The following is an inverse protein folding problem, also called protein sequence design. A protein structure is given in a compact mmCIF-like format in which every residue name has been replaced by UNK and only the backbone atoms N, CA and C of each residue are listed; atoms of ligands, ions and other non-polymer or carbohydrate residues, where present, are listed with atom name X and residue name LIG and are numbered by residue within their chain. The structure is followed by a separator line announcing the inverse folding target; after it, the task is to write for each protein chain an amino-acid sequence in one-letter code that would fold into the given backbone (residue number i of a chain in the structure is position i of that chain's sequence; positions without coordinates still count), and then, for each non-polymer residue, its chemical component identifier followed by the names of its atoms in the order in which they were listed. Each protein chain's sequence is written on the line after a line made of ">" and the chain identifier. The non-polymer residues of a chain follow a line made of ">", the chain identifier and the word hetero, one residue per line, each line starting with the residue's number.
data_IF_024807196248
#
_entry.id   IF_024807196248
#
_cell.length_a   1.000
_cell.length_b   1.000
_cell.length_c   1.000
_cell.angle_alpha   90.00
_cell.angle_beta   90.00
_cell.angle_gamma   90.00
#
_symmetry.space_group_name_H-M   'P 1'
#
loop_
_entity.id
_entity.type
_entity.pdbx_description
1 polymer ?
#
# COMPACT_ATOMS: atom_id res chain seq x y z
N UNK A 1 -29.25 23.05 45.95
CA UNK A 1 -29.35 22.14 45.01
C UNK A 1 -29.83 22.29 43.52
N UNK A 2 -28.58 22.38 42.78
CA UNK A 2 -28.71 23.12 41.48
C UNK A 2 -27.53 22.97 40.26
N UNK A 3 -27.19 21.57 40.39
CA UNK A 3 -26.02 21.32 39.78
C UNK A 3 -25.95 21.12 38.55
N UNK A 4 -25.92 22.91 37.43
CA UNK A 4 -25.76 22.85 35.92
C UNK A 4 -25.14 21.97 35.50
N UNK A 5 -25.60 20.79 34.97
CA UNK A 5 -24.54 20.15 33.79
C UNK A 5 -23.37 21.10 32.76
N UNK A 6 -22.75 21.88 32.87
CA UNK A 6 -22.28 22.25 32.42
C UNK A 6 -21.44 21.05 30.86
N UNK A 7 -21.87 20.14 30.23
CA UNK A 7 -21.56 19.28 29.66
C UNK A 7 -20.65 19.95 28.21
N UNK A 8 -19.67 20.31 28.87
CA UNK A 8 -18.55 20.67 27.76
C UNK A 8 -18.31 20.15 26.44
N UNK A 9 -18.71 21.07 25.44
CA UNK A 9 -19.10 20.29 24.25
C UNK A 9 -17.40 19.87 23.38
N UNK A 10 -17.68 18.53 23.49
CA UNK A 10 -16.47 17.98 23.07
C UNK A 10 -15.99 18.34 21.91
N UNK A 11 -15.02 18.30 21.28
CA UNK A 11 -14.00 18.59 19.55
C UNK A 11 -13.84 17.57 18.96
N UNK A 12 -15.30 17.17 18.60
CA UNK A 12 -15.20 15.70 17.87
C UNK A 12 -14.63 15.73 16.13
N UNK A 13 -14.02 15.33 15.47
CA UNK A 13 -13.36 15.04 14.61
C UNK A 13 -14.73 14.05 13.56
N UNK A 14 -14.68 14.98 11.97
CA UNK A 14 -15.81 14.83 11.39
C UNK A 14 -15.32 13.13 10.56
N UNK A 15 -14.33 12.77 10.54
CA UNK A 15 -13.86 11.74 9.57
C UNK A 15 -13.98 10.61 10.87
N UNK A 16 -12.87 10.66 11.48
CA UNK A 16 -12.63 9.21 12.31
C UNK A 16 -13.37 9.62 13.77
N UNK A 17 -14.02 10.48 14.09
CA UNK A 17 -14.63 10.81 15.74
C UNK A 17 -14.03 10.50 16.57
N UNK A 18 -12.26 10.72 16.49
CA UNK A 18 -11.40 11.02 17.88
C UNK A 18 -12.10 12.30 18.51
N UNK A 19 -12.18 12.26 19.98
CA UNK A 19 -12.68 13.37 20.92
C UNK A 19 -11.54 14.16 21.19
N UNK A 20 -11.62 15.29 21.46
CA UNK A 20 -10.66 16.45 22.13
C UNK A 20 -11.43 17.83 23.18
N UNK A 21 -10.78 17.66 24.34
CA UNK A 21 -11.17 18.83 25.37
C UNK A 21 -11.20 19.89 24.28
N UNK A 22 -10.31 20.11 23.90
CA UNK A 22 -9.95 21.96 22.89
C UNK A 22 -10.05 21.34 21.65
N UNK A 23 -10.45 23.08 21.18
CA UNK A 23 -10.23 23.02 19.52
C UNK A 23 -9.06 23.04 18.72
N UNK A 24 -8.10 23.25 19.58
CA UNK A 24 -6.63 23.66 19.25
C UNK A 24 -5.97 22.42 19.32
N UNK A 25 -6.17 21.07 19.61
CA UNK A 25 -6.06 20.06 19.71
C UNK A 25 -6.73 19.13 18.37
N UNK A 26 -7.70 19.32 18.25
CA UNK A 26 -8.77 19.45 16.60
C UNK A 26 -8.33 19.26 15.56
N UNK A 27 -7.93 20.69 15.31
CA UNK A 27 -6.96 21.32 13.99
C UNK A 27 -5.31 20.80 13.75
N UNK A 28 -4.83 20.42 15.24
CA UNK A 28 -3.55 19.78 15.26
C UNK A 28 -3.58 18.42 14.59
N UNK A 29 -4.69 17.40 14.79
CA UNK A 29 -5.71 16.28 14.83
C UNK A 29 -5.72 16.25 12.94
N UNK A 30 -6.13 17.21 12.44
CA UNK A 30 -6.65 17.05 11.26
C UNK A 30 -5.21 17.44 10.58
N UNK A 31 -4.03 18.60 10.81
CA UNK A 31 -3.21 18.63 9.94
C UNK A 31 -1.98 17.06 10.47
N UNK A 32 -2.13 16.90 11.30
CA UNK A 32 -1.45 15.26 10.97
C UNK A 32 -2.17 13.74 10.08
N UNK A 33 -3.48 13.83 10.54
CA UNK A 33 -3.80 12.86 10.05
C UNK A 33 -4.67 12.76 8.40
N UNK A 34 -4.50 14.42 8.27
CA UNK A 34 -5.11 14.24 6.52
C UNK A 34 -6.27 13.10 6.43
N UNK A 35 -7.36 13.18 6.52
CA UNK A 35 -8.43 12.47 5.80
C UNK A 35 -8.78 12.39 5.39
N UNK A 36 -9.05 11.23 4.42
CA UNK A 36 -9.16 10.96 3.08
C UNK A 36 -10.49 10.75 2.21
N UNK A 37 -11.23 10.80 1.20
CA UNK A 37 -11.88 9.99 0.08
C UNK A 37 -11.45 8.84 -0.26
N UNK A 38 -10.27 8.69 0.20
CA UNK A 38 -9.56 7.48 0.30
C UNK A 38 -9.60 6.35 0.88
N UNK A 39 -9.86 6.90 2.19
CA UNK A 39 -9.61 6.19 3.46
C UNK A 39 -10.10 4.91 3.44
N UNK A 40 -9.66 3.65 3.79
CA UNK A 40 -10.84 2.81 4.57
C UNK A 40 -12.11 3.39 5.31
N UNK A 41 -12.77 3.15 5.34
CA UNK A 41 -14.27 3.30 5.81
C UNK A 41 -14.94 2.03 6.48
N UNK A 42 -16.13 2.38 7.26
CA UNK A 42 -16.71 1.80 7.99
C UNK A 42 -17.66 2.05 7.62
N UNK A 43 -18.60 0.63 6.76
CA UNK A 43 -19.54 0.63 5.75
C UNK A 43 -20.90 0.84 7.17
N UNK A 44 -21.00 1.10 8.09
CA UNK A 44 -21.98 0.66 9.34
C UNK A 44 -22.07 2.15 10.12
N UNK A 45 -20.75 2.76 10.45
CA UNK A 45 -20.25 4.41 11.24
C UNK A 45 -19.74 5.27 10.14
N UNK A 46 -19.71 5.00 8.95
CA UNK A 46 -18.68 5.74 8.00
C UNK A 46 -17.28 6.43 8.60
N UNK A 47 -16.87 5.86 9.58
CA UNK A 47 -16.04 6.47 10.04
C UNK A 47 -14.24 5.67 9.24
N UNK A 48 -13.71 6.59 8.93
CA UNK A 48 -12.64 6.64 8.83
C UNK A 48 -11.32 6.00 9.35
N UNK A 49 -10.43 5.27 8.89
CA UNK A 49 -9.45 4.38 9.59
C UNK A 49 -7.94 4.53 8.21
N UNK A 50 -6.85 5.18 8.46
CA UNK A 50 -5.89 5.20 8.09
C UNK A 50 -5.25 4.30 6.74
N UNK A 51 -5.46 2.80 8.21
CA UNK A 51 -5.15 1.38 6.89
C UNK A 51 -6.38 0.42 7.22
N UNK A 52 -6.42 -0.34 6.84
CA UNK A 52 -7.15 -1.57 6.64
C UNK A 52 -7.06 -2.52 8.14
N UNK A 53 -5.77 -2.57 8.29
CA UNK A 53 -5.97 -3.24 9.56
C UNK A 53 -6.80 -2.29 11.26
N UNK A 54 -6.78 -0.62 10.81
CA UNK A 54 -7.05 0.04 11.70
C UNK A 54 -8.63 -0.25 11.33
N UNK A 55 -9.77 0.00 10.21
CA UNK A 55 -10.26 -0.55 10.26
C UNK A 55 -11.06 -1.88 10.32
N UNK A 56 -10.23 -3.42 10.53
CA UNK A 56 -10.28 -4.59 10.94
C UNK A 56 -10.48 -3.88 12.49
N UNK A 57 -9.18 -3.55 13.11
CA UNK A 57 -9.40 -3.81 14.53
C UNK A 57 -11.01 -2.82 14.88
N UNK A 58 -11.17 -2.19 14.35
CA UNK A 58 -12.89 -1.29 14.64
C UNK A 58 -13.84 -2.12 14.26
N UNK A 59 -13.58 -3.38 13.74
CA UNK A 59 -14.93 -4.67 13.75
C UNK A 59 -14.94 -5.04 14.20
N UNK A 60 -13.89 -5.66 14.66
CA UNK A 60 -13.42 -7.06 15.32
C UNK A 60 -11.98 -6.96 15.94
N UNK A 61 -11.35 -6.10 16.52
CA UNK A 61 -10.57 -5.72 17.74
C UNK A 61 -11.13 -6.38 19.35
N UNK A 62 -10.00 -5.59 20.11
CA UNK A 62 -10.38 -5.50 21.71
C UNK A 62 -11.54 -4.63 22.08
N UNK A 63 -11.45 -3.36 21.24
CA UNK A 63 -12.66 -2.56 21.78
C UNK A 63 -13.84 -1.75 20.39
N UNK A 64 -14.38 -3.22 19.67
CA UNK A 64 -15.11 -2.16 18.66
C UNK A 64 -16.23 -1.49 19.19
N UNK A 65 -16.80 -0.83 18.61
CA UNK A 65 -18.28 -0.20 18.48
C UNK A 65 -19.19 -1.49 18.70
N UNK A 66 -20.07 -1.10 19.60
CA UNK A 66 -20.99 -2.67 19.37
C UNK A 66 -22.08 -2.94 17.99
N UNK A 67 -22.24 -1.58 17.80
CA UNK A 67 -23.26 -1.80 16.28
C UNK A 67 -22.38 -2.10 15.18
N UNK A 68 -21.05 -1.89 15.04
CA UNK A 68 -20.24 -2.26 14.16
C UNK A 68 -19.86 -3.79 14.18
N UNK A 69 -19.55 -4.03 15.72
CA UNK A 69 -19.06 -5.89 15.87
C UNK A 69 -20.01 -6.38 15.69
N UNK A 70 -21.61 -5.99 16.25
CA UNK A 70 -22.46 -6.95 15.43
C UNK A 70 -23.34 -7.08 14.07
N UNK A 71 -22.93 -5.72 13.57
CA UNK A 71 -22.70 -5.79 11.86
C UNK A 71 -22.16 -6.48 11.14
N UNK A 72 -21.01 -6.49 11.36
CA UNK A 72 -19.49 -7.55 10.83
C UNK A 72 -19.62 -8.75 11.12
N UNK A 73 -20.06 -9.09 12.54
CA UNK A 73 -20.44 -10.91 12.84
C UNK A 73 -21.09 -11.25 12.25
N UNK A 74 -21.89 -10.33 11.57
CA UNK A 74 -23.83 -11.60 11.43
C UNK A 74 -23.47 -11.16 9.48
N UNK A 75 -22.96 -10.17 9.13
CA UNK A 75 -22.87 -10.04 7.60
C UNK A 75 -21.42 -9.73 7.20
N UNK A 76 -20.70 -9.43 7.76
CA UNK A 76 -19.48 -8.87 7.24
C UNK A 76 -18.26 -9.86 6.47
N UNK A 77 -17.55 -9.64 5.71
CA UNK A 77 -16.51 -10.21 5.02
C UNK A 77 -14.91 -10.12 5.64
N UNK A 78 -14.04 -11.12 6.33
CA UNK A 78 -12.97 -10.95 6.98
C UNK A 78 -12.05 -10.26 5.68
N UNK A 79 -12.38 -10.74 4.34
CA UNK A 79 -11.31 -10.17 3.80
C UNK A 79 -11.43 -8.82 3.18
N UNK A 80 -12.39 -8.33 2.73
CA UNK A 80 -12.88 -6.93 2.32
C UNK A 80 -13.02 -5.96 3.06
N UNK A 81 -13.71 -6.58 4.32
CA UNK A 81 -14.30 -5.63 5.44
C UNK A 81 -15.36 -5.00 5.04
N UNK A 82 -16.20 -5.76 3.87
CA UNK A 82 -16.85 -5.20 3.51
C UNK A 82 -18.30 -5.70 4.44
N UNK A 83 -19.69 -4.91 4.17
CA UNK A 83 -20.57 -5.61 5.40
C UNK A 83 -21.92 -5.35 4.29
N UNK A 84 -22.33 -7.04 3.83
CA UNK A 84 -23.27 -7.21 3.03
C UNK A 84 -24.46 -6.68 3.32
N UNK A 85 -26.03 -6.84 2.83
CA UNK A 85 -26.69 -6.56 3.28
C UNK A 85 -27.47 -7.43 3.39
N UNK A 86 -27.21 -8.69 3.47
CA UNK A 86 -27.71 -9.75 4.37
C UNK A 86 -26.71 -10.92 4.83
N UNK A 87 -26.78 -11.88 5.81
CA UNK A 87 -26.26 -12.94 5.74
C UNK A 87 -26.24 -13.99 4.63
N UNK A 88 -27.66 -14.02 3.66
CA UNK A 88 -27.79 -14.78 2.73
C UNK A 88 -26.70 -14.10 1.56
N UNK A 89 -26.54 -12.92 1.26
CA UNK A 89 -25.40 -12.73 0.61
C UNK A 89 -23.77 -12.91 0.62
N UNK A 90 -23.41 -12.80 2.32
CA UNK A 90 -22.38 -13.64 2.91
C UNK A 90 -22.30 -14.97 2.72
N UNK A 91 -22.75 -15.67 2.56
CA UNK A 91 -22.55 -17.80 2.18
C UNK A 91 -22.43 -17.47 0.65
N UNK A 92 -22.46 -16.21 -0.07
CA UNK A 92 -22.93 -16.53 -1.72
C UNK A 92 -21.84 -15.18 -2.18
N UNK A 93 -20.53 -14.71 -1.15
CA UNK A 93 -19.77 -13.96 -1.33
C UNK A 93 -18.61 -14.10 -1.83
N UNK A 94 -18.50 -14.61 -3.30
CA UNK A 94 -17.19 -14.21 -3.77
C UNK A 94 -16.56 -12.95 -3.09
N UNK A 95 -15.41 -12.77 -2.55
CA UNK A 95 -14.40 -11.63 -2.66
C UNK A 95 -14.40 -10.94 -3.84
N UNK A 96 -14.29 -9.77 -4.40
CA UNK A 96 -13.85 -9.52 -5.07
C UNK A 96 -12.50 -9.52 -5.87
N UNK A 97 -12.53 -10.52 -7.21
CA UNK A 97 -11.26 -10.73 -7.28
C UNK A 97 -11.00 -9.44 -8.34
N UNK A 98 -9.22 -9.58 -8.54
CA UNK A 98 -8.88 -8.44 -9.25
C UNK A 98 -9.46 -8.12 -10.08
N UNK A 99 -9.37 -6.81 -10.71
CA UNK A 99 -10.40 -6.57 -11.79
C UNK A 99 -9.31 -7.11 -13.22
N UNK A 100 -9.87 -7.04 -14.55
CA UNK A 100 -9.14 -7.59 -15.39
C UNK A 100 -8.01 -7.06 -15.78
N UNK A 101 -6.82 -7.07 -16.57
CA UNK A 101 -5.58 -6.29 -16.91
C UNK A 101 -5.57 -5.07 -17.32
N UNK A 102 -5.64 -3.79 -17.40
CA UNK A 102 -5.55 -3.43 -18.21
C UNK A 102 -4.29 -2.74 -19.07
N UNK A 103 -3.28 -3.90 -18.73
CA UNK A 103 -1.69 -3.65 -19.59
C UNK A 103 -0.80 -2.52 -18.54
N UNK A 104 0.13 -2.12 -19.11
CA UNK A 104 0.88 -1.14 -18.93
C UNK A 104 1.47 -1.33 -17.17
N UNK A 105 1.36 -2.69 -16.51
CA UNK A 105 1.61 -3.10 -14.72
C UNK A 105 2.75 -4.25 -15.02
N UNK A 106 3.96 -4.25 -14.50
CA UNK A 106 4.47 -4.85 -14.10
C UNK A 106 4.81 -5.18 -12.12
N UNK A 107 5.16 -6.41 -11.96
CA UNK A 107 5.65 -6.39 -10.58
C UNK A 107 7.21 -7.28 -10.81
N UNK A 108 7.61 -6.71 -9.39
CA UNK A 108 9.26 -7.10 -9.55
C UNK A 108 9.21 -7.85 -8.03
N UNK A 109 10.27 -8.46 -8.10
CA UNK A 109 10.85 -9.33 -6.70
C UNK A 109 11.99 -9.97 -6.78
N UNK A 110 12.89 -9.91 -5.85
CA UNK A 110 14.14 -10.59 -6.12
C UNK A 110 14.42 -11.41 -5.10
N UNK A 111 15.53 -12.51 -4.66
CA UNK A 111 15.77 -13.12 -3.85
C UNK A 111 17.13 -13.27 -3.22
N UNK A 112 17.30 -12.91 -1.77
CA UNK A 112 18.43 -11.98 -1.34
C UNK A 112 19.54 -13.23 -1.10
N UNK A 113 20.44 -12.83 -1.22
CA UNK A 113 21.75 -13.81 -0.43
C UNK A 113 22.54 -13.06 0.63
N UNK A 114 22.76 -13.15 1.85
CA UNK A 114 23.97 -12.93 2.43
C UNK A 114 26.04 -12.61 1.68
N UNK A 115 25.82 -11.89 1.51
CA UNK A 115 27.57 -10.81 1.20
C UNK A 115 28.25 -10.46 2.75
N UNK A 116 29.08 -9.95 2.25
CA UNK A 116 30.33 -9.19 2.61
C UNK A 116 31.23 -10.27 3.78
N UNK A 117 31.51 -9.72 4.83
CA UNK A 117 32.47 -10.54 6.01
C UNK A 117 31.84 -10.99 7.16
N UNK A 118 30.14 -10.70 7.24
CA UNK A 118 29.51 -11.70 7.88
C UNK A 118 28.22 -12.17 7.13
N UNK A 119 28.07 -12.02 6.35
CA UNK A 119 26.87 -12.38 5.56
C UNK A 119 25.41 -11.36 5.98
N UNK A 120 25.76 -9.88 6.23
CA UNK A 120 24.39 -9.17 6.75
C UNK A 120 24.56 -8.38 5.53
N UNK A 121 25.09 -8.45 4.56
CA UNK A 121 24.83 -7.68 3.27
C UNK A 121 23.54 -8.09 2.43
N UNK A 122 22.48 -8.03 2.14
CA UNK A 122 21.68 -8.65 0.94
C UNK A 122 22.10 -8.07 -0.52
N UNK A 123 22.33 -9.10 -0.73
CA UNK A 123 22.86 -8.98 -2.28
C UNK A 123 21.75 -9.71 -3.35
N UNK A 124 20.89 -9.22 -4.49
CA UNK A 124 20.71 -10.21 -5.46
C UNK A 124 20.42 -11.28 -5.71
N UNK A 125 19.80 -12.46 -5.79
CA UNK A 125 21.23 -14.03 -6.56
C UNK A 125 20.08 -14.25 -7.65
N UNK A 126 18.56 -13.69 -7.19
CA UNK A 126 17.83 -14.29 -8.40
C UNK A 126 16.70 -13.40 -8.55
N UNK A 127 16.07 -12.84 -9.88
CA UNK A 127 15.19 -11.95 -9.55
C UNK A 127 14.04 -12.14 -10.70
N UNK A 128 12.88 -12.39 -10.76
CA UNK A 128 11.27 -12.29 -11.18
C UNK A 128 10.78 -11.26 -11.39
N UNK A 129 10.41 -10.97 -13.02
CA UNK A 129 9.70 -10.52 -13.35
C UNK A 129 7.76 -10.80 -13.49
N UNK A 130 6.63 -10.06 -13.06
CA UNK A 130 5.63 -10.50 -13.59
C UNK A 130 4.98 -9.81 -14.24
N UNK A 131 3.81 -10.37 -15.53
CA UNK A 131 3.12 -9.20 -15.69
C UNK A 131 1.75 -9.16 -15.12
N UNK A 132 0.75 -8.23 -15.94
CA UNK A 132 -0.47 -7.71 -15.23
C UNK A 132 -1.21 -9.16 -16.54
N UNK A 133 -0.85 -10.31 -15.86
CA UNK A 133 -1.33 -11.53 -16.46
C UNK A 133 -0.72 -12.82 -15.63
N UNK A 134 0.19 -12.50 -14.72
CA UNK A 134 0.77 -13.02 -13.67
C UNK A 134 1.58 -14.21 -14.62
N UNK A 135 1.83 -13.45 -15.68
CA UNK A 135 2.79 -14.95 -16.58
C UNK A 135 4.79 -14.11 -15.98
N UNK A 136 5.27 -15.22 -16.14
CA UNK A 136 7.08 -14.96 -15.84
C UNK A 136 7.53 -13.88 -17.32
N UNK A 137 7.40 -12.77 -17.39
CA UNK A 137 8.24 -11.99 -18.33
C UNK A 137 9.71 -12.17 -18.33
N UNK A 138 10.28 -11.95 -17.27
CA UNK A 138 11.63 -12.11 -17.32
C UNK A 138 11.87 -13.13 -15.65
N UNK A 139 12.67 -14.01 -16.06
CA UNK A 139 13.00 -14.63 -14.98
C UNK A 139 14.93 -14.86 -14.95
N UNK A 140 15.37 -14.78 -13.85
CA UNK A 140 17.04 -14.84 -13.82
C UNK A 140 17.76 -15.21 -12.30
N UNK A 141 18.53 -15.95 -12.38
CA UNK A 141 19.34 -15.98 -11.67
C UNK A 141 20.77 -14.99 -12.00
N UNK A 142 21.08 -14.33 -10.30
CA UNK A 142 22.46 -12.74 -10.79
C UNK A 142 23.29 -13.60 -10.19
N UNK A 143 24.10 -13.10 -10.04
CA UNK A 143 25.75 -13.38 -9.81
C UNK A 143 26.35 -11.97 -8.82
N UNK A 144 26.48 -11.72 -7.69
CA UNK A 144 26.70 -10.70 -6.99
C UNK A 144 28.06 -10.58 -7.17
N UNK A 145 28.26 -9.27 -7.47
CA UNK A 145 29.72 -8.75 -7.29
C UNK A 145 30.52 -8.75 -6.23
N UNK A 146 29.94 -9.23 -5.34
CA UNK A 146 30.56 -9.05 -3.96
C UNK A 146 30.55 -10.57 -3.41
N UNK A 147 31.28 -11.21 -3.21
CA UNK A 147 31.38 -12.81 -2.50
C UNK A 147 30.28 -13.04 -1.39
N UNK A 148 29.33 -13.89 -2.03
CA UNK A 148 28.56 -14.36 -1.12
C UNK A 148 28.72 -15.51 0.03
N UNK A 149 28.55 -14.81 1.17
CA UNK A 149 29.32 -15.99 2.18
C UNK A 149 27.88 -17.09 3.24
N UNK A 150 26.86 -15.80 2.48
CA UNK A 150 25.52 -16.78 3.38
C UNK A 150 24.28 -17.04 2.46
N UNK A 151 24.05 -18.47 1.83
CA UNK A 151 23.17 -18.75 0.53
C UNK A 151 21.83 -18.22 1.22
N UNK A 152 21.37 -18.45 2.74
CA UNK A 152 19.92 -18.81 3.21
C UNK A 152 19.82 -19.44 2.56
N UNK A 153 19.97 -20.81 1.79
CA UNK A 153 19.51 -22.38 1.54
C UNK A 153 17.66 -22.39 2.18
N UNK A 154 17.61 -22.79 3.20
CA UNK A 154 16.69 -23.12 3.53
C UNK A 154 15.70 -22.43 3.17
N UNK A 155 15.31 -20.97 2.94
CA UNK A 155 14.52 -19.64 2.57
C UNK A 155 14.72 -19.56 0.91
N UNK A 156 15.65 -19.88 0.54
CA UNK A 156 15.90 -19.34 -0.61
C UNK A 156 16.39 -20.52 -1.84
N UNK A 157 16.42 -21.03 -1.37
CA UNK A 157 17.00 -22.94 -2.42
C UNK A 157 17.83 -22.47 -3.47
N UNK A 158 18.92 -21.15 -2.93
CA UNK A 158 20.23 -21.03 -4.08
C UNK A 158 21.03 -21.63 -3.89
N UNK A 159 21.85 -22.16 -4.31
CA UNK A 159 22.93 -22.77 -4.01
C UNK A 159 24.55 -21.93 -5.04
N UNK A 160 25.35 -22.17 -4.75
CA UNK A 160 26.97 -21.64 -5.42
C UNK A 160 26.35 -22.06 -7.15
N UNK A 161 26.46 -22.93 -7.46
CA UNK A 161 25.99 -23.20 -9.16
C UNK A 161 25.59 -22.48 -9.88
N UNK A 162 24.05 -22.25 -9.00
CA UNK A 162 22.91 -21.34 -9.98
C UNK A 162 23.59 -19.86 -10.31
N UNK A 163 24.98 -19.73 -9.53
CA UNK A 163 25.81 -18.02 -9.42
C UNK A 163 27.16 -18.22 -10.34
N UNK A 164 27.11 -19.52 -11.34
CA UNK A 164 28.07 -19.44 -12.19
C UNK A 164 27.98 -19.19 -13.32
N UNK A 165 28.42 -20.10 -14.56
CA UNK A 165 27.51 -19.57 -15.48
C UNK A 165 26.42 -20.04 -16.16
N UNK A 166 26.18 -18.92 -17.07
CA UNK A 166 24.95 -18.52 -17.31
C UNK A 166 24.10 -17.41 -16.29
N UNK A 167 24.86 -17.45 -15.13
CA UNK A 167 23.99 -16.57 -14.14
C UNK A 167 24.18 -14.49 -14.95
N UNK A 168 23.40 -13.89 -14.54
CA UNK A 168 23.41 -12.43 -14.86
C UNK A 168 24.26 -11.70 -14.10
N UNK A 169 24.78 -11.25 -14.03
CA UNK A 169 25.62 -10.01 -13.69
C UNK A 169 24.42 -8.95 -13.28
N UNK A 170 24.24 -8.27 -11.92
CA UNK A 170 23.42 -7.33 -11.72
C UNK A 170 23.10 -6.26 -12.76
N UNK A 171 24.17 -5.57 -13.43
CA UNK A 171 23.97 -4.65 -14.14
C UNK A 171 23.43 -5.08 -15.54
N UNK A 172 23.55 -6.55 -15.94
CA UNK A 172 22.64 -7.19 -17.09
C UNK A 172 21.00 -7.36 -16.35
N UNK A 173 20.99 -7.85 -15.61
CA UNK A 173 19.35 -7.85 -15.04
C UNK A 173 18.43 -6.47 -14.58
N UNK A 174 19.56 -5.94 -13.83
CA UNK A 174 19.40 -4.44 -14.52
C UNK A 174 18.46 -3.63 -15.62
N UNK A 175 19.59 -3.64 -16.67
CA UNK A 175 18.85 -3.29 -18.18
C UNK A 175 17.96 -4.07 -18.38
N UNK A 176 17.63 -5.53 -18.25
CA UNK A 176 16.37 -6.04 -18.36
C UNK A 176 15.30 -5.64 -17.96
N UNK A 177 15.35 -5.56 -16.98
CA UNK A 177 14.12 -5.06 -15.98
C UNK A 177 13.95 -3.71 -16.49
N UNK A 178 15.00 -2.66 -16.50
CA UNK A 178 14.64 -1.38 -17.13
C UNK A 178 13.94 -1.42 -18.41
N UNK A 179 14.30 -2.11 -19.18
CA UNK A 179 13.70 -2.36 -21.02
C UNK A 179 12.55 -2.54 -20.87
N UNK A 180 12.15 -3.67 -20.13
CA UNK A 180 10.43 -3.95 -19.89
C UNK A 180 9.82 -2.48 -19.10
N UNK A 181 10.80 -2.23 -17.96
CA UNK A 181 10.03 -1.42 -17.86
C UNK A 181 9.55 0.34 -18.90
N UNK A 182 10.81 0.45 -19.29
CA UNK A 182 10.66 1.67 -19.62
C UNK A 182 9.61 1.24 -21.25
N UNK A 183 9.70 0.23 -21.62
CA UNK A 183 8.56 0.07 -23.07
C UNK A 183 9.26 0.22 -24.11
N UNK A 184 10.59 0.91 -24.36
CA UNK A 184 10.89 1.58 -25.49
C UNK A 184 11.09 3.22 -24.98
N UNK A 185 10.09 3.58 -23.89
CA UNK A 185 10.52 5.07 -23.61
C UNK A 185 11.60 5.33 -23.62
N UNK A 186 12.49 6.35 -23.74
CA UNK A 186 13.89 7.37 -22.85
C UNK A 186 13.64 7.51 -21.35
N UNK A 187 14.60 6.82 -20.82
CA UNK A 187 14.53 7.07 -19.09
C UNK A 187 14.39 8.51 -18.99
N UNK A 188 14.59 9.18 -19.74
CA UNK A 188 14.63 10.59 -19.09
C UNK A 188 13.37 11.16 -19.52
N UNK A 189 12.31 10.60 -20.57
CA UNK A 189 11.06 11.08 -20.81
C UNK A 189 10.31 10.35 -19.55
N UNK A 190 10.93 8.92 -19.39
CA UNK A 190 9.77 8.31 -17.89
C UNK A 190 9.83 9.35 -16.68
N UNK A 191 10.63 10.64 -16.91
CA UNK A 191 10.84 11.23 -15.21
C UNK A 191 9.63 12.61 -15.46
N UNK A 192 9.47 12.77 -16.39
CA UNK A 192 9.02 14.31 -16.89
C UNK A 192 7.58 13.74 -17.44
N UNK A 193 7.16 12.83 -18.09
CA UNK A 193 5.87 12.66 -18.50
C UNK A 193 5.47 11.41 -18.81
N UNK A 194 4.19 11.45 -18.64
CA UNK A 194 3.50 9.48 -18.84
C UNK A 194 3.35 9.26 -20.27
N UNK A 195 4.16 8.75 -20.49
CA UNK A 195 4.38 8.31 -21.76
C UNK A 195 4.21 6.63 -21.85
N UNK A 196 5.22 5.72 -22.29
CA UNK A 196 4.65 4.71 -22.73
C UNK A 196 5.90 3.33 -21.53
N UNK A 197 6.37 3.96 -20.25
CA UNK A 197 6.51 3.67 -18.85
C UNK A 197 5.73 2.80 -18.28
N UNK A 198 5.85 1.69 -17.73
CA UNK A 198 4.93 0.92 -16.98
C UNK A 198 4.97 1.15 -15.40
N UNK A 199 4.03 0.45 -14.70
CA UNK A 199 4.21 0.80 -13.53
C UNK A 199 4.32 -0.03 -12.65
N UNK A 200 5.30 -0.12 -11.35
CA UNK A 200 6.41 -1.15 -11.36
C UNK A 200 5.73 -1.38 -9.75
N UNK A 201 5.02 -2.70 -9.90
CA UNK A 201 4.47 -3.04 -8.27
C UNK A 201 5.29 -3.80 -7.89
N UNK A 202 5.39 -4.06 -6.08
CA UNK A 202 6.24 -4.84 -5.38
C UNK A 202 5.94 -4.98 -4.07
N UNK A 203 7.10 -5.10 -2.91
CA UNK A 203 6.92 -5.02 -1.85
C UNK A 203 8.38 -4.85 -1.17
N UNK A 204 8.39 -3.78 -0.70
CA UNK A 204 9.87 -3.42 -0.06
C UNK A 204 10.73 -2.55 -1.39
N UNK A 205 10.25 -2.17 -2.54
CA UNK A 205 10.63 -1.86 -3.81
C UNK A 205 12.43 -1.43 -3.67
N UNK A 206 12.39 -0.53 -2.76
CA UNK A 206 13.65 0.43 -2.56
C UNK A 206 14.85 -0.60 -2.52
N UNK A 207 14.71 -1.88 -2.01
CA UNK A 207 15.55 -2.69 -1.38
C UNK A 207 16.26 -3.76 -2.96
N UNK A 208 14.86 -3.68 -3.52
CA UNK A 208 15.43 -4.60 -5.16
C UNK A 208 15.92 -3.66 -5.71
N UNK A 209 15.27 -2.61 -5.88
CA UNK A 209 15.97 -1.32 -6.72
C UNK A 209 17.23 -1.41 -6.26
N UNK A 210 17.80 -1.25 -4.93
CA UNK A 210 19.24 -0.89 -4.48
C UNK A 210 19.75 -2.09 -4.72
N UNK A 211 19.47 -3.31 -4.65
CA UNK A 211 20.57 -4.67 -4.70
C UNK A 211 20.83 -4.90 -6.22
N UNK A 212 19.78 -4.86 -7.38
CA UNK A 212 20.20 -4.28 -8.77
C UNK A 212 20.79 -3.52 -9.08
N UNK A 213 20.79 -1.92 -8.07
CA UNK A 213 21.72 -1.06 -8.95
C UNK A 213 20.69 -0.14 -9.94
N UNK A 214 19.39 0.31 -9.32
CA UNK A 214 18.54 0.63 -10.66
C UNK A 214 17.70 1.95 -9.53
N UNK A 215 16.70 3.13 -10.04
CA UNK A 215 16.27 3.77 -9.86
C UNK A 215 14.86 3.77 -10.79
N UNK A 216 13.68 4.20 -10.03
CA UNK A 216 12.77 3.96 -11.13
C UNK A 216 11.52 5.21 -10.26
N UNK A 217 11.01 6.10 -11.47
CA UNK A 217 10.60 7.33 -10.79
C UNK A 217 9.41 7.01 -9.69
N UNK A 218 9.62 7.63 -8.82
CA UNK A 218 8.46 7.61 -7.72
C UNK A 218 7.28 7.16 -7.90
N UNK A 219 6.56 8.20 -8.62
CA UNK A 219 5.41 8.64 -9.36
C UNK A 219 4.28 7.13 -9.88
N UNK A 220 5.95 6.48 -10.55
CA UNK A 220 5.32 4.97 -11.24
C UNK A 220 5.72 3.89 -10.42
N UNK A 221 6.12 4.05 -9.05
CA UNK A 221 6.06 3.14 -7.89
C UNK A 221 4.85 2.51 -7.47
N UNK A 222 4.51 1.33 -7.20
CA UNK A 222 3.52 1.14 -6.10
C UNK A 222 3.78 -0.20 -5.56
N UNK A 223 4.64 0.50 -3.97
CA UNK A 223 5.40 -0.60 -3.05
C UNK A 223 4.18 -0.60 -1.99
N UNK A 224 3.40 -2.13 -1.88
CA UNK A 224 2.57 -2.82 -1.15
C UNK A 224 2.80 -2.59 0.23
N UNK A 225 4.72 -2.01 0.75
CA UNK A 225 5.00 -1.89 1.71
C UNK A 225 4.95 -0.79 2.36
N UNK A 226 4.65 0.51 1.92
CA UNK A 226 4.61 1.54 1.79
C UNK A 226 3.53 2.58 1.51
N UNK A 227 2.42 1.77 1.09
CA UNK A 227 1.44 2.15 0.95
C UNK A 227 0.13 2.10 1.98
N UNK A 228 -0.40 3.44 2.36
CA UNK A 228 -0.39 3.85 3.78
C UNK A 228 -2.13 3.07 3.84
N UNK A 229 -3.06 2.74 2.78
CA UNK A 229 -3.70 1.95 3.55
C UNK A 229 -3.47 0.49 3.60
N UNK A 230 -2.21 -0.37 3.46
CA UNK A 230 -1.70 -1.55 4.02
C UNK A 230 -0.98 -1.49 5.04
N UNK A 231 -0.37 -0.50 5.28
CA UNK A 231 0.24 -0.35 6.44
C UNK A 231 0.14 -0.79 7.82
N UNK A 232 0.92 -0.53 9.25
CA UNK A 232 0.27 -0.83 10.25
C UNK A 232 -0.46 0.70 11.18
N UNK A 233 -1.21 0.47 11.48
CA UNK A 233 -2.15 1.42 12.51
C UNK A 233 -1.91 2.12 13.25
N UNK A 234 -0.41 2.04 13.54
CA UNK A 234 -0.14 3.44 14.63
C UNK A 234 0.84 4.30 13.72
N UNK A 235 1.51 5.20 14.41
CA UNK A 235 2.23 6.30 13.96
C UNK A 235 4.03 6.09 13.36
N UNK A 236 3.96 4.71 13.43
CA UNK A 236 5.42 3.72 12.68
C UNK A 236 5.26 3.72 11.37
N UNK A 237 6.59 4.06 10.96
CA UNK A 237 6.75 3.74 9.57
C UNK A 237 7.06 2.13 9.32
N UNK A 238 6.71 1.11 10.20
CA UNK A 238 6.60 0.43 9.60
C UNK A 238 5.87 -0.51 8.43
N UNK A 239 5.79 -1.90 7.70
CA UNK A 239 5.39 -1.98 6.76
C UNK A 239 4.77 -3.66 7.84
N UNK A 240 3.75 -3.82 7.21
CA UNK A 240 3.26 -5.61 7.20
C UNK A 240 4.12 -6.23 5.98
N UNK A 241 4.56 -7.44 6.64
CA UNK A 241 4.93 -8.51 5.92
C UNK A 241 4.24 -8.60 4.65
N UNK A 242 4.29 -9.10 3.45
CA UNK A 242 4.02 -9.59 2.49
C UNK A 242 3.09 -10.93 2.64
N UNK A 243 3.66 -12.07 3.77
CA UNK A 243 3.05 -12.94 4.14
C UNK A 243 1.54 -12.47 4.86
N UNK A 244 2.13 -11.56 5.98
CA UNK A 244 0.15 -10.93 6.40
C UNK A 244 -0.57 -10.53 5.47
N UNK A 245 0.12 -9.61 4.90
CA UNK A 245 -0.99 -8.58 3.86
C UNK A 245 -1.18 -9.96 2.76
N UNK A 246 -1.17 -10.91 2.41
CA UNK A 246 -1.47 -11.73 1.60
C UNK A 246 -2.42 -12.57 2.13
N UNK A 247 -2.63 -13.16 2.97
CA UNK A 247 -3.02 -14.13 3.91
C UNK A 247 -4.76 -12.83 4.61
N UNK A 248 -4.43 -12.02 5.33
CA UNK A 248 -5.27 -10.99 5.83
C UNK A 248 -6.08 -10.53 4.52
N UNK A 249 -5.87 -10.33 3.33
CA UNK A 249 -6.51 -9.49 2.07
C UNK A 249 -6.80 -10.35 0.89
N UNK A 250 -6.01 -11.79 1.14
CA UNK A 250 -6.17 -12.62 -0.23
C UNK A 250 -6.71 -13.27 0.02
N UNK A 251 -6.92 -13.94 1.06
CA UNK A 251 -7.19 -15.21 2.13
C UNK A 251 -6.27 -16.51 1.42
N UNK A 252 -4.81 -16.22 1.06
CA UNK A 252 -3.61 -17.59 0.72
C UNK A 252 -2.52 -16.95 1.25
N UNK A 253 -2.20 -18.43 1.94
CA UNK A 253 -0.71 -18.53 2.10
C UNK A 253 0.51 -18.46 1.23
N UNK A 254 1.53 -17.38 1.40
CA UNK A 254 2.73 -17.59 0.68
C UNK A 254 3.60 -17.80 1.76
N UNK A 255 5.35 -17.86 1.32
CA UNK A 255 6.32 -18.71 2.32
C UNK A 255 6.25 -19.13 3.65
N UNK A 256 5.18 -20.48 3.55
CA UNK A 256 5.16 -21.24 3.86
C UNK A 256 6.53 -21.89 4.57
N UNK A 257 6.23 -22.41 6.34
CA UNK A 257 7.79 -22.74 6.61
C UNK A 257 7.83 -24.71 6.16
N UNK A 258 9.20 -24.37 5.54
CA UNK A 258 10.20 -26.04 5.24
C UNK A 258 9.74 -25.99 3.61
N UNK A 259 9.71 -24.93 3.00
CA UNK A 259 9.58 -24.28 1.35
C UNK A 259 10.43 -23.84 0.85
N UNK A 260 11.39 -24.23 0.05
CA UNK A 260 12.44 -22.82 -0.36
C UNK A 260 11.02 -21.67 -1.15
N UNK A 261 11.68 -20.11 -0.69
CA UNK A 261 10.64 -19.55 -1.85
C UNK A 261 10.96 -19.43 -3.20
N UNK A 262 10.27 -18.70 -4.21
CA UNK A 262 9.97 -18.65 -5.01
C UNK A 262 9.94 -17.14 -5.29
N UNK A 263 10.45 -16.25 -5.99
CA UNK A 263 10.43 -14.49 -6.42
C UNK A 263 9.28 -14.42 -6.91
N UNK A 264 8.40 -15.08 -7.76
CA UNK A 264 7.46 -15.28 -8.38
C UNK A 264 6.07 -15.05 -7.49
N UNK A 265 6.11 -15.89 -6.39
CA UNK A 265 4.88 -15.77 -5.29
C UNK A 265 4.96 -14.69 -4.85
N UNK A 266 5.85 -14.07 -4.64
CA UNK A 266 5.90 -12.66 -3.69
C UNK A 266 5.39 -11.19 -5.09
N UNK A 267 6.09 -11.34 -6.09
CA UNK A 267 5.68 -10.72 -7.57
C UNK A 267 3.72 -11.03 -7.39
N UNK A 268 3.62 -12.06 -7.05
CA UNK A 268 2.01 -12.71 -7.43
C UNK A 268 0.95 -11.99 -6.47
N UNK A 269 1.61 -12.19 -5.49
CA UNK A 269 0.64 -11.47 -4.11
C UNK A 269 0.71 -10.17 -4.36
N UNK A 270 2.06 -9.67 -4.15
CA UNK A 270 2.17 -7.72 -4.51
C UNK A 270 1.05 -7.21 -5.27
N UNK A 271 1.44 -7.64 -6.53
CA UNK A 271 0.47 -7.62 -7.61
C UNK A 271 -1.10 -7.99 -7.86
N UNK A 272 -1.45 -8.76 -6.61
CA UNK A 272 -2.73 -9.07 -6.43
C UNK A 272 -3.23 -7.93 -5.03
N UNK A 273 -2.52 -7.86 -4.38
CA UNK A 273 -2.67 -6.66 -3.53
C UNK A 273 -2.91 -5.29 -4.19
N UNK A 274 -2.17 -5.06 -5.15
CA UNK A 274 -2.11 -4.08 -6.13
C UNK A 274 -3.51 -3.74 -6.72
N UNK A 275 -4.11 -4.73 -7.59
CA UNK A 275 -5.10 -4.89 -8.05
C UNK A 275 -6.04 -4.64 -7.18
N UNK A 276 -6.28 -5.35 -5.85
CA UNK A 276 -7.41 -5.57 -5.26
C UNK A 276 -7.20 -3.98 -4.25
N UNK A 277 -6.33 -3.21 -4.52
CA UNK A 277 -6.67 -1.56 -4.14
C UNK A 277 -6.81 -0.67 -4.91
N UNK A 278 -6.63 -1.16 -6.20
CA UNK A 278 -6.63 -0.15 -7.57
C UNK A 278 -8.53 -0.62 -7.88
N UNK A 279 -8.76 -1.29 -7.51
CA UNK A 279 -10.22 -1.71 -7.54
C UNK A 279 -11.22 -1.47 -6.32
N UNK A 280 -10.48 -0.36 -5.25
CA UNK A 280 -11.25 -0.14 -4.44
C UNK A 280 -12.30 1.07 -4.72
N UNK A 281 -13.89 0.61 -4.39
CA UNK A 281 -14.98 1.65 -5.14
C UNK A 281 -14.83 2.69 -3.97
N UNK A 282 -14.06 4.28 -4.36
CA UNK A 282 -14.07 5.52 -3.86
C UNK A 282 -14.81 6.17 -4.65
N UNK A 283 -15.41 7.33 -3.87
CA UNK A 283 -16.49 8.15 -4.50
C UNK A 283 -15.38 9.59 -5.23
N UNK A 284 -15.60 9.55 -6.95
CA UNK A 284 -14.74 10.78 -7.16
C UNK A 284 -15.47 12.15 -7.21
N UNK A 285 -15.12 12.82 -5.76
CA UNK A 285 -15.50 13.90 -5.47
C UNK A 285 -15.19 14.95 -6.65
N UNK A 286 -15.86 15.83 -7.04
CA UNK A 286 -15.60 16.28 -8.36
C UNK A 286 -14.56 17.70 -8.24
N UNK A 287 -14.08 17.94 -7.10
CA UNK A 287 -12.72 18.68 -6.77
C UNK A 287 -11.33 18.06 -7.61
N UNK A 288 -11.21 17.11 -7.71
CA UNK A 288 -9.94 15.86 -8.46
C UNK A 288 -10.24 16.47 -10.01
N UNK A 289 -11.49 16.57 -10.22
CA UNK A 289 -11.24 17.50 -11.85
C UNK A 289 -10.20 18.23 -12.13
N UNK A 290 -10.25 19.20 -11.39
CA UNK A 290 -9.60 20.16 -11.77
C UNK A 290 -7.92 20.59 -11.37
N UNK A 291 -7.07 19.12 -10.31
CA UNK A 291 -5.89 19.13 -10.00
C UNK A 291 -5.81 17.75 -11.18
N UNK A 292 -4.52 17.93 -11.86
CA UNK A 292 -4.39 16.91 -13.01
C UNK A 292 -3.94 15.81 -12.04
N UNK A 293 -3.86 14.52 -12.83
CA UNK A 293 -4.39 13.41 -11.93
C UNK A 293 -3.19 12.90 -11.29
N UNK A 294 -1.91 13.28 -11.21
CA UNK A 294 -0.46 13.12 -10.63
C UNK A 294 0.05 14.46 -9.70
N UNK A 295 -0.38 15.02 -10.07
CA UNK A 295 -0.47 16.50 -9.00
C UNK A 295 0.26 15.74 -7.25
N UNK A 296 1.21 15.86 -6.86
CA UNK A 296 1.28 15.63 -5.66
C UNK A 296 0.54 17.01 -4.71
N UNK A 297 -0.36 15.69 -3.98
CA UNK A 297 -1.58 15.94 -3.05
C UNK A 297 -0.62 16.99 -2.32
N UNK A 298 -1.67 18.54 -1.87
CA UNK A 298 -1.26 19.11 -1.07
C UNK A 298 -0.71 18.73 0.28
N UNK A 299 0.37 19.51 1.06
CA UNK A 299 0.93 19.22 1.44
C UNK A 299 0.10 19.77 2.97
N UNK A 300 1.04 18.95 4.22
CA UNK A 300 -0.46 19.37 5.25
C UNK A 300 0.13 20.90 5.88
N UNK A 301 0.95 21.81 5.48
CA UNK A 301 1.33 22.76 5.53
C UNK A 301 0.47 24.13 4.65
N UNK A 302 -0.28 23.49 3.50
CA UNK A 302 -1.05 24.12 2.86
C UNK A 302 -2.47 24.08 3.24
N UNK A 303 -2.72 22.88 3.52
CA UNK A 303 -4.44 22.21 3.85
C UNK A 303 -4.34 22.88 5.43
N UNK A 304 -3.87 23.09 5.89
CA UNK A 304 -3.54 23.66 7.58
C UNK A 304 -2.61 24.61 7.94
N UNK A 305 -2.36 25.58 7.09
CA UNK A 305 -0.97 26.22 7.20
C UNK A 305 -1.28 27.08 8.81
N UNK A 306 -0.19 26.89 9.71
CA UNK A 306 -0.02 27.32 11.32
C UNK A 306 -0.68 29.34 11.38
N UNK A 307 -0.40 29.80 10.46
CA UNK A 307 -1.08 31.36 10.47
C UNK A 307 -2.25 31.22 10.46
N UNK A 308 -3.06 30.48 9.80
CA UNK A 308 -4.17 30.10 9.72
C UNK A 308 -5.14 29.83 10.87
N UNK A 309 -4.47 29.52 11.93
CA UNK A 309 -4.63 28.78 13.72
C UNK A 309 -6.53 29.66 14.17
N UNK A 310 -6.38 30.65 14.49
CA UNK A 310 -7.57 30.95 15.03
C UNK A 310 -8.58 30.93 14.39
N UNK A 311 -8.70 30.67 12.80
CA UNK A 311 -9.37 30.59 11.55
C UNK A 311 -10.19 29.32 11.70
N UNK A 312 -8.74 28.23 11.56
CA UNK A 312 -9.10 26.76 11.61
C UNK A 312 -9.96 26.17 13.08
N UNK A 313 -9.52 27.24 14.56
CA UNK A 313 -10.21 26.99 15.20
C UNK A 313 -11.65 27.32 15.34
N UNK A 314 -12.25 28.33 14.44
CA UNK A 314 -13.87 28.94 14.51
C UNK A 314 -14.42 27.80 13.82
N UNK A 315 -14.13 27.30 12.49
CA UNK A 315 -14.73 26.28 11.87
C UNK A 315 -15.10 24.69 12.22
N UNK A 316 -16.03 24.65 11.50
CA UNK A 316 -16.58 23.25 12.38
C UNK A 316 -15.61 21.90 12.16
N UNK A 317 -16.28 20.87 12.07
CA UNK A 317 -15.48 19.60 11.91
C UNK A 317 -15.54 18.63 10.84
N UNK A 318 -16.72 19.56 9.90
CA UNK A 318 -16.97 19.35 8.85
C UNK A 318 -16.37 20.38 7.89
N UNK A 319 -16.56 21.39 7.85
CA UNK A 319 -15.77 22.57 7.21
C UNK A 319 -14.37 22.05 7.35
N UNK A 320 -13.49 21.67 8.18
CA UNK A 320 -12.20 21.46 8.95
C UNK A 320 -11.63 19.67 7.68
N UNK A 321 -12.77 19.22 7.89
CA UNK A 321 -12.46 17.86 6.73
C UNK A 321 -12.41 18.68 5.36
N UNK A 322 -13.62 19.41 5.02
CA UNK A 322 -13.53 19.59 3.39
C UNK A 322 -12.50 20.37 3.07
N UNK A 323 -10.88 20.76 4.12
CA UNK A 323 -10.21 21.28 4.04
C UNK A 323 -8.62 20.39 3.22
N UNK A 324 -9.30 19.11 4.25
CA UNK A 324 -8.14 17.89 4.39
C UNK A 324 -7.99 17.16 2.86
N UNK A 325 -6.80 17.42 2.75
CA UNK A 325 -6.67 16.05 1.39
C UNK A 325 -5.74 14.46 1.47
N UNK A 326 -5.48 14.03 0.65
CA UNK A 326 -4.86 12.31 1.38
C UNK A 326 -3.17 12.59 1.29
N UNK A 327 -2.78 12.03 2.04
CA UNK A 327 -1.14 11.89 2.21
C UNK A 327 -0.58 11.24 1.44
N UNK A 328 -1.06 10.87 0.69
CA UNK A 328 -0.81 9.63 -0.60
C UNK A 328 -1.81 9.23 -1.56
N UNK A 329 -0.51 8.92 -2.62
CA UNK A 329 -1.76 8.46 -3.79
C UNK A 329 -2.59 7.65 -4.02
N UNK A 330 -3.81 7.50 -4.17
CA UNK A 330 -4.49 6.14 -4.01
C UNK A 330 -4.42 5.40 -5.34
N UNK A 331 -4.42 4.50 -5.15
CA UNK A 331 -4.31 3.44 -6.40
C UNK A 331 -5.57 2.96 -7.25
N UNK A 332 -6.73 3.47 -6.54
CA UNK A 332 -8.03 3.29 -7.70
C UNK A 332 -7.89 4.30 -9.04
N UNK A 333 -6.83 5.34 -8.26
CA UNK A 333 -6.79 6.57 -9.52
C UNK A 333 -6.38 5.84 -10.93
N UNK A 334 -5.34 4.44 -10.30
CA UNK A 334 -4.69 3.99 -11.90
C UNK A 334 -5.63 3.17 -13.09
N UNK A 335 -7.08 2.89 -11.94
CA UNK A 335 -8.04 2.27 -12.98
C UNK A 335 -8.66 3.42 -14.06
N UNK A 336 -8.07 4.41 -14.02
CA UNK A 336 -8.66 5.96 -14.96
C UNK A 336 -8.12 6.22 -16.23
N UNK A 337 -7.47 5.62 -16.22
CA UNK A 337 -5.99 6.07 -17.37
C UNK A 337 -5.52 5.28 -18.74
N UNK A 338 -6.45 4.88 -19.22
CA UNK A 338 -6.81 4.23 -20.51
C UNK A 338 -7.86 3.92 -21.15
#
# INVERSE_FOLDING_TARGET
>A
MDSSSDAHRRNRCAACFREFNKKEHLVEHMRTSLHSPHDPRCAVCAKHCRSLDALRDHLTGALPKPECAASFASRGCALCLDVLPAAGALRSHSCPKAPQPLGGVLALGCKMVGAGSDGSLDVCARVCVVDEQECVVFESFVKPQIPVTHYRYETTGIRPEHLRDGAMTPKQAARRVQELLLNGELAWKARSSRGRARILVGHGLDHDLEALGMDYPAYLKRDTARYPPLMKTSNSRLSNSLKYLTLAYLGYHIQAGGHHQHPYDDCVAALRLYRRMRARPHCRDQREAGVGPHAPPPTAPEAFPAWRQRELERMSAEELLQLSTTDYYCWCLDATDH
#
